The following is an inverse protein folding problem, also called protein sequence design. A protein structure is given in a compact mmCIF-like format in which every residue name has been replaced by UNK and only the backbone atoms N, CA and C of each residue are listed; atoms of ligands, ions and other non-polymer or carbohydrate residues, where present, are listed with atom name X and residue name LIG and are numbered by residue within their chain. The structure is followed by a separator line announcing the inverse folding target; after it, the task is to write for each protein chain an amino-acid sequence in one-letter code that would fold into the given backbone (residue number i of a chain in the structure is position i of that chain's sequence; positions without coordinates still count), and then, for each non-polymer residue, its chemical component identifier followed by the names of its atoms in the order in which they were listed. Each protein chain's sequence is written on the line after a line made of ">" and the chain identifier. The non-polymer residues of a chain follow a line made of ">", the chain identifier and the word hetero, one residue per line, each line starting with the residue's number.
data_IF_819333608422
#
_entry.id   IF_819333608422
#
_cell.length_a   1.000
_cell.length_b   1.000
_cell.length_c   1.000
_cell.angle_alpha   90.00
_cell.angle_beta   90.00
_cell.angle_gamma   90.00
#
_symmetry.space_group_name_H-M   'P 1'
#
loop_
_entity.id
_entity.type
_entity.pdbx_description
1 polymer ?
#
# COMPACT_ATOMS: atom_id res chain seq x y z
N UNK A 1 -0.13 -2.53 17.24
CA UNK A 1 0.06 -1.03 16.95
C UNK A 1 -0.42 0.21 17.31
N UNK A 2 -1.40 0.51 17.75
CA UNK A 2 -1.92 1.73 18.18
C UNK A 2 -0.92 2.13 19.35
N UNK A 3 -0.92 1.49 20.61
CA UNK A 3 0.30 1.26 21.58
C UNK A 3 1.67 2.09 21.24
N UNK A 4 2.19 1.10 20.26
CA UNK A 4 4.02 1.54 19.70
C UNK A 4 3.56 2.60 19.27
N UNK A 5 2.50 3.18 18.37
CA UNK A 5 3.01 4.06 17.26
C UNK A 5 2.37 5.57 18.02
N UNK A 6 1.33 5.42 18.78
CA UNK A 6 0.58 5.94 19.46
C UNK A 6 1.05 6.60 21.35
N UNK A 7 0.47 5.81 22.08
CA UNK A 7 1.09 5.80 23.34
C UNK A 7 2.28 5.92 23.52
N UNK A 8 3.32 5.22 23.11
CA UNK A 8 4.39 5.06 23.74
C UNK A 8 5.20 6.75 23.07
N UNK A 9 4.64 6.86 22.04
CA UNK A 9 5.94 8.20 21.23
C UNK A 9 5.38 9.40 20.99
N UNK A 10 3.66 9.39 20.13
CA UNK A 10 2.97 10.71 20.29
C UNK A 10 2.14 11.14 21.40
N UNK A 11 2.17 10.19 22.50
CA UNK A 11 1.12 10.68 23.62
C UNK A 11 1.98 10.83 24.55
N UNK A 12 3.40 10.05 24.88
CA UNK A 12 4.53 10.34 25.67
C UNK A 12 5.09 11.58 25.72
N UNK A 13 5.49 11.80 27.31
CA UNK A 13 5.74 13.16 27.44
C UNK A 13 7.74 12.83 27.02
N UNK A 14 8.01 13.71 26.10
CA UNK A 14 8.99 13.37 25.87
C UNK A 14 9.60 11.97 24.56
N UNK A 15 8.51 11.64 23.84
CA UNK A 15 8.37 10.94 23.12
C UNK A 15 8.96 11.83 21.43
N UNK A 16 9.06 10.79 20.82
CA UNK A 16 9.71 11.30 19.08
C UNK A 16 8.22 10.52 18.13
N UNK A 17 7.40 11.22 17.54
CA UNK A 17 6.46 10.86 16.99
C UNK A 17 6.69 10.94 15.52
N UNK A 18 6.28 9.43 15.34
CA UNK A 18 6.70 8.99 13.83
C UNK A 18 6.08 9.74 12.63
N UNK A 19 6.58 9.96 11.90
CA UNK A 19 6.56 10.79 10.66
C UNK A 19 5.41 10.50 9.54
N UNK A 20 6.03 8.85 9.31
CA UNK A 20 5.53 8.29 8.44
C UNK A 20 5.61 6.64 8.68
N UNK A 21 4.43 6.19 8.55
CA UNK A 21 4.22 4.52 8.36
C UNK A 21 4.07 4.10 7.16
N UNK A 22 5.36 2.90 6.83
CA UNK A 22 5.47 2.16 5.26
C UNK A 22 5.29 0.76 5.84
N UNK A 23 4.62 0.28 4.93
CA UNK A 23 3.84 -1.01 5.05
C UNK A 23 4.29 -1.65 3.76
N UNK A 24 5.36 -2.57 3.77
CA UNK A 24 5.64 -3.61 2.66
C UNK A 24 4.82 -4.79 2.43
N UNK A 25 3.79 -4.14 2.00
CA UNK A 25 2.34 -4.98 1.43
C UNK A 25 1.48 -4.57 0.46
N UNK A 26 0.67 -5.39 -0.26
CA UNK A 26 0.21 -4.88 -1.86
C UNK A 26 -1.54 -5.44 -0.60
N UNK A 27 -1.97 -4.54 -0.83
CA UNK A 27 -3.42 -4.42 -0.96
C UNK A 27 -4.60 -4.42 -2.13
N UNK A 28 -6.12 -5.13 -2.02
CA UNK A 28 -6.59 -4.90 -3.05
C UNK A 28 -7.81 -4.47 -2.52
N UNK A 29 -9.12 -4.64 -3.62
CA UNK A 29 -10.85 -4.54 -2.69
C UNK A 29 -11.21 -4.78 -1.99
N UNK A 30 -10.68 -6.64 -1.89
CA UNK A 30 -10.89 -7.56 -1.35
C UNK A 30 -11.54 -7.17 0.35
N UNK A 31 -12.29 -7.64 1.02
CA UNK A 31 -13.18 -7.39 1.99
C UNK A 31 -12.03 -7.35 3.49
N UNK A 32 -10.87 -7.93 3.84
CA UNK A 32 -9.69 -8.39 4.51
C UNK A 32 -8.66 -7.15 4.20
N UNK A 33 -8.45 -6.32 3.09
CA UNK A 33 -7.34 -5.86 2.67
C UNK A 33 -7.82 -4.67 3.49
N UNK A 34 -9.42 -4.30 2.74
CA UNK A 34 -10.42 -3.13 3.18
C UNK A 34 -10.70 -2.87 4.97
N UNK A 35 -10.73 -3.98 4.95
CA UNK A 35 -11.11 -3.46 6.47
C UNK A 35 -9.25 -3.38 7.33
N UNK A 36 -7.82 -4.23 6.72
CA UNK A 36 -7.05 -3.56 7.64
C UNK A 36 -6.44 -2.16 6.79
N UNK A 37 -6.87 -1.57 6.06
CA UNK A 37 -6.62 -0.33 5.48
C UNK A 37 -7.55 0.52 6.24
N UNK A 38 -8.38 0.47 6.47
CA UNK A 38 -9.76 1.01 7.35
C UNK A 38 -8.95 1.02 9.18
N UNK A 39 -8.77 0.12 9.76
CA UNK A 39 -8.00 0.21 10.85
C UNK A 39 -6.60 0.91 10.63
N UNK A 40 -5.60 0.95 10.25
CA UNK A 40 -4.25 1.48 9.80
C UNK A 40 -4.67 3.18 9.60
N UNK A 41 -5.81 3.47 8.52
CA UNK A 41 -6.25 4.79 8.08
C UNK A 41 -7.09 5.31 9.85
N UNK A 42 -7.69 4.91 10.76
CA UNK A 42 -7.90 5.53 11.96
C UNK A 42 -6.64 5.43 12.94
N UNK A 43 -5.73 4.41 13.20
CA UNK A 43 -4.68 4.69 13.76
C UNK A 43 -3.39 5.86 12.69
N UNK A 44 -3.57 6.10 11.88
CA UNK A 44 -2.36 6.77 11.28
C UNK A 44 -3.23 8.65 11.41
N UNK A 45 -4.68 8.48 11.48
CA UNK A 45 -5.65 9.39 11.59
C UNK A 45 -5.04 10.11 12.84
N UNK A 46 -5.19 9.04 14.19
CA UNK A 46 -4.93 9.33 15.74
C UNK A 46 -3.65 10.42 15.94
N UNK A 47 -2.36 9.24 15.18
CA UNK A 47 -0.73 9.76 15.12
C UNK A 47 -0.77 10.62 14.15
N UNK A 48 -1.31 11.12 13.64
CA UNK A 48 -1.13 12.05 12.66
C UNK A 48 0.26 11.56 11.35
N UNK A 49 0.13 10.47 10.92
CA UNK A 49 1.34 9.44 10.71
C UNK A 49 0.98 8.84 9.31
N UNK A 50 0.80 9.47 8.32
CA UNK A 50 0.74 8.78 6.68
C UNK A 50 1.44 7.67 6.88
N UNK A 51 0.39 6.86 6.68
CA UNK A 51 0.72 5.24 5.70
C UNK A 51 0.46 5.19 4.63
N UNK A 52 2.04 4.62 3.79
CA UNK A 52 2.17 4.38 2.77
C UNK A 52 2.14 2.69 2.52
N UNK A 53 1.84 2.16 1.41
CA UNK A 53 2.23 1.08 1.50
C UNK A 53 1.61 0.84 -0.81
N UNK A 54 1.59 -0.50 -0.72
CA UNK A 54 1.23 -0.95 -2.28
C UNK A 54 0.41 -1.15 -2.58
N UNK A 55 -0.66 -0.94 -4.00
CA UNK A 55 -1.67 -1.57 -4.29
C UNK A 55 -1.45 -2.76 -4.96
N UNK A 56 -1.94 -3.98 -5.25
CA UNK A 56 -1.94 -4.84 -5.96
C UNK A 56 -3.15 -4.78 -6.78
N UNK A 57 -2.48 -5.14 -8.05
CA UNK A 57 -2.79 -5.19 -9.53
C UNK A 57 -4.22 -5.70 -9.95
N UNK A 58 -4.78 -6.56 -8.67
CA UNK A 58 -6.26 -6.88 -8.52
C UNK A 58 -6.87 -6.21 -7.61
N UNK A 59 -6.54 -4.55 -7.62
CA UNK A 59 -7.30 -3.87 -7.09
C UNK A 59 -7.86 -2.80 -8.23
N UNK A 60 -7.15 -3.46 -9.64
CA UNK A 60 -8.11 -2.88 -11.05
C UNK A 60 -7.99 -4.18 -11.58
N UNK A 61 -8.62 -5.45 -11.20
CA UNK A 61 -9.09 -6.57 -11.46
C UNK A 61 -8.14 -7.24 -12.90
N UNK A 62 -6.57 -6.61 -12.54
CA UNK A 62 -5.58 -7.02 -13.35
C UNK A 62 -4.99 -7.73 -12.89
N UNK A 63 -4.53 -9.18 -13.39
CA UNK A 63 -3.30 -10.31 -12.95
C UNK A 63 -1.99 -9.72 -12.79
N UNK A 64 -1.76 -8.46 -13.44
CA UNK A 64 -0.68 -8.16 -13.58
C UNK A 64 -0.47 -6.44 -14.36
N UNK A 65 0.39 -5.67 -13.44
CA UNK A 65 0.37 -4.33 -13.78
C UNK A 65 0.94 -3.74 -14.84
N UNK A 66 1.34 -4.85 -15.94
CA UNK A 66 1.46 -4.97 -17.31
C UNK A 66 0.77 -4.96 -18.41
N UNK A 67 -0.95 -4.78 -17.50
CA UNK A 67 -2.12 -4.76 -18.32
C UNK A 67 -2.72 -3.50 -18.33
N UNK A 68 -2.03 -2.45 -17.36
CA UNK A 68 -2.39 -1.24 -16.92
C UNK A 68 -2.64 -0.09 -18.09
N UNK A 69 -2.72 -0.99 -19.33
CA UNK A 69 -2.35 -0.01 -21.41
C UNK A 69 -3.84 -0.72 -21.56
N UNK A 70 -4.65 -1.39 -21.27
CA UNK A 70 -5.37 -2.07 -21.79
C UNK A 70 -6.79 -1.44 -21.42
N UNK A 71 -7.38 -0.91 -20.30
CA UNK A 71 -8.37 -0.45 -20.40
C UNK A 71 -8.28 0.52 -20.33
N UNK A 72 -9.38 1.26 -21.13
CA UNK A 72 -9.89 2.75 -21.66
C UNK A 72 -10.32 3.77 -20.57
N UNK A 73 -10.92 3.21 -19.53
CA UNK A 73 -11.36 3.85 -18.40
C UNK A 73 -11.51 3.33 -16.80
N UNK A 74 -10.26 3.71 -16.24
CA UNK A 74 -10.27 2.84 -14.85
C UNK A 74 -11.33 3.20 -13.59
N UNK A 75 -12.29 4.19 -14.01
CA UNK A 75 -13.12 4.90 -13.57
C UNK A 75 -14.61 3.79 -13.54
N UNK A 76 -14.60 3.01 -14.35
CA UNK A 76 -15.54 2.23 -14.14
C UNK A 76 -15.51 0.69 -13.92
N UNK A 77 -14.03 0.38 -13.54
CA UNK A 77 -13.71 -0.48 -13.02
C UNK A 77 -14.43 -0.51 -11.08
N UNK A 78 -13.94 0.73 -11.15
CA UNK A 78 -14.72 0.70 -9.39
C UNK A 78 -15.85 1.15 -9.15
N UNK A 79 -16.99 1.21 -10.10
CA UNK A 79 -18.49 1.45 -10.03
C UNK A 79 -19.02 -0.01 -9.81
N UNK A 80 -18.16 -1.46 -9.95
CA UNK A 80 -18.72 -2.86 -9.81
C UNK A 80 -19.16 -2.93 -8.30
N UNK A 81 -20.24 -3.85 -8.27
CA UNK A 81 -20.47 -4.10 -6.62
C UNK A 81 -19.48 -4.21 -5.86
N UNK A 82 -18.69 -5.20 -6.37
CA UNK A 82 -17.80 -5.87 -5.87
C UNK A 82 -16.91 -5.05 -5.06
N UNK A 83 -16.47 -3.62 -5.68
CA UNK A 83 -15.57 -2.41 -4.76
C UNK A 83 -16.46 -1.60 -3.88
N UNK A 84 -18.02 -1.95 -3.32
CA UNK A 84 -18.36 -1.21 -2.99
C UNK A 84 -17.66 -1.02 -1.16
N UNK A 85 -16.80 -1.87 -0.56
CA UNK A 85 -16.14 -1.96 0.77
C UNK A 85 -14.64 -0.15 0.25
N UNK A 86 -14.51 -0.84 -1.04
CA UNK A 86 -13.42 0.12 -0.95
C UNK A 86 -13.85 1.40 -1.34
N UNK A 87 -15.04 1.51 -1.98
CA UNK A 87 -15.79 2.87 -1.73
C UNK A 87 -16.05 3.46 -0.50
N UNK A 88 -16.44 2.73 -0.14
CA UNK A 88 -17.07 3.37 1.37
C UNK A 88 -15.35 3.38 2.17
N UNK A 89 -15.00 2.84 1.97
CA UNK A 89 -13.03 3.04 2.09
C UNK A 89 -12.67 4.48 2.41
N UNK A 90 -12.93 5.12 0.89
CA UNK A 90 -12.49 6.07 0.01
C UNK A 90 -13.14 7.73 0.16
N UNK A 91 -14.31 7.06 1.02
CA UNK A 91 -15.61 8.15 1.32
C UNK A 91 -15.18 8.69 2.98
N UNK A 92 -14.25 7.60 3.86
CA UNK A 92 -14.00 7.66 5.19
C UNK A 92 -13.01 9.28 5.18
N UNK A 93 -13.28 9.92 5.92
CA UNK A 93 -12.70 10.93 6.07
C UNK A 93 -10.87 10.65 6.32
N UNK A 94 -10.73 9.72 7.27
CA UNK A 94 -9.01 8.80 7.69
C UNK A 94 -8.73 8.21 6.50
N UNK A 95 -9.43 8.34 5.40
CA UNK A 95 -8.89 7.58 4.26
C UNK A 95 -7.65 8.62 3.44
N UNK A 96 -7.73 9.74 3.98
CA UNK A 96 -6.90 11.05 3.72
C UNK A 96 -5.40 10.34 4.32
N UNK A 97 -5.11 9.98 5.50
CA UNK A 97 -4.10 9.24 6.22
C UNK A 97 -3.51 8.33 5.10
N UNK A 98 -4.20 7.45 3.96
CA UNK A 98 -3.57 6.61 3.25
C UNK A 98 -3.16 6.78 1.76
N UNK A 99 -2.07 6.35 1.63
CA UNK A 99 -1.41 6.92 0.29
C UNK A 99 -0.85 5.33 -0.24
N UNK A 100 -1.29 4.61 -1.25
CA UNK A 100 -1.01 3.27 -2.06
C UNK A 100 -0.47 3.84 -3.30
N UNK A 101 0.61 3.37 -3.61
CA UNK A 101 1.89 3.34 -4.67
C UNK A 101 1.55 2.30 -5.61
N UNK A 102 1.60 2.45 -6.76
CA UNK A 102 1.61 1.79 -8.03
C UNK A 102 2.81 2.02 -9.70
N UNK A 103 2.89 1.25 -10.07
CA UNK A 103 3.09 -0.35 -9.54
C UNK A 103 4.79 -0.28 -8.80
N UNK A 104 4.88 -1.37 -8.26
CA UNK A 104 6.97 -1.48 -8.51
C UNK A 104 7.70 -1.18 -8.94
N UNK A 105 9.23 -1.11 -8.76
CA UNK A 105 10.27 -0.91 -9.49
C UNK A 105 10.97 -2.31 -9.13
N UNK A 106 11.82 -2.62 -10.66
CA UNK A 106 13.72 -3.23 -10.02
C UNK A 106 14.00 -2.63 -9.16
N UNK A 107 14.14 -3.71 -8.46
CA UNK A 107 15.16 -3.73 -7.37
C UNK A 107 16.40 -3.76 -7.19
N UNK A 108 17.22 -5.12 -8.22
CA UNK A 108 18.06 -5.27 -8.86
C UNK A 108 18.00 -5.53 -10.25
N UNK A 109 19.23 -6.26 -10.79
CA UNK A 109 19.61 -6.41 -12.24
C UNK A 109 19.47 -7.98 -12.00
N UNK A 110 18.74 -8.74 -13.38
CA UNK A 110 19.17 -10.34 -12.83
C UNK A 110 20.69 -10.65 -13.02
N UNK A 111 20.87 -11.81 -12.21
CA UNK A 111 22.35 -12.18 -12.28
C UNK A 111 22.74 -12.85 -13.65
N UNK A 112 23.48 -12.50 -14.37
CA UNK A 112 24.76 -13.30 -15.52
C UNK A 112 25.78 -12.19 -15.84
N UNK A 113 26.84 -12.96 -16.83
CA UNK A 113 27.79 -12.91 -17.23
C UNK A 113 28.49 -11.36 -17.14
N UNK A 114 26.95 -10.97 -18.56
CA UNK A 114 27.63 -9.29 -18.94
C UNK A 114 26.82 -8.30 -18.16
N UNK A 115 25.26 -8.76 -16.92
CA UNK A 115 24.82 -7.64 -16.11
C UNK A 115 25.33 -7.58 -15.11
N UNK A 116 25.37 -9.27 -13.98
CA UNK A 116 25.46 -9.43 -12.77
C UNK A 116 26.15 -9.98 -12.54
N UNK A 117 27.98 -10.52 -12.58
CA UNK A 117 27.99 -11.87 -12.85
C UNK A 117 28.48 -12.21 -11.02
N UNK A 118 28.44 -13.61 -11.08
CA UNK A 118 28.29 -14.21 -9.20
C UNK A 118 29.94 -14.66 -9.40
N UNK A 119 30.83 -14.50 -8.31
CA UNK A 119 32.18 -14.11 -8.07
C UNK A 119 32.65 -16.05 -8.12
N UNK A 120 31.48 -16.94 -7.63
CA UNK A 120 31.89 -18.36 -7.11
C UNK A 120 31.44 -19.45 -8.15
N UNK A 121 30.60 -19.11 -9.36
CA UNK A 121 29.90 -20.18 -10.40
C UNK A 121 29.94 -18.93 -11.63
N UNK A 122 30.18 -19.86 -12.45
CA UNK A 122 28.90 -19.28 -13.88
C UNK A 122 28.22 -19.27 -13.58
N UNK A 123 27.19 -18.16 -13.87
CA UNK A 123 25.67 -18.15 -13.71
C UNK A 123 25.40 -16.97 -15.16
#
# INVERSE_FOLDING_TARGET
>A
LFKSVYENEYGQFGGEPFGCLVGDYYFDHSPPDVELLGEMAKISAASHCPFISGAAPSVMQMESWQELGNPRDLTKIFQNTEYAPWRSLRESEDARYIGLAMPRFLSRLPYGIRTNPVDEFDF
#
